data_IF_155817047015
#
_entry.id   IF_155817047015
#
_cell.length_a   1.000
_cell.length_b   1.000
_cell.length_c   1.000
_cell.angle_alpha   90.00
_cell.angle_beta   90.00
_cell.angle_gamma   90.00
#
_symmetry.space_group_name_H-M   'P 1'
#
loop_
_entity.id
_entity.type
_entity.pdbx_description
1 polymer ?
#
# COMPACT_ATOMS: atom_id res chain seq x y z
N UNK A 1 0.90 -0.04 -4.59
CA UNK A 1 1.20 -1.32 -5.36
C UNK A 1 0.50 -2.68 -5.44
N UNK A 2 -0.38 -3.16 -4.94
CA UNK A 2 -0.91 -4.62 -4.77
C UNK A 2 -1.69 -5.18 -5.84
N UNK A 3 -2.20 -4.19 -6.67
CA UNK A 3 -2.77 -4.49 -7.87
C UNK A 3 -1.73 -5.14 -9.01
N UNK A 4 -0.64 -4.16 -9.29
CA UNK A 4 0.49 -4.60 -10.43
C UNK A 4 0.86 -6.28 -10.18
N UNK A 5 1.02 -6.89 -9.05
CA UNK A 5 1.61 -7.78 -8.41
C UNK A 5 0.71 -9.30 -8.77
N UNK A 6 -0.44 -9.24 -8.25
CA UNK A 6 -1.65 -9.57 -8.67
C UNK A 6 -1.85 -10.05 -9.99
N UNK A 7 -1.42 -8.78 -10.39
CA UNK A 7 -1.95 -9.22 -12.03
C UNK A 7 -0.26 -9.91 -12.89
N UNK A 8 0.49 -9.47 -12.57
CA UNK A 8 2.15 -10.26 -12.83
C UNK A 8 2.07 -11.66 -12.48
N UNK A 9 1.69 -11.93 -11.59
CA UNK A 9 1.54 -13.30 -10.81
C UNK A 9 0.21 -13.93 -11.58
N UNK A 10 -0.96 -13.47 -11.75
CA UNK A 10 -2.22 -13.99 -12.62
C UNK A 10 -1.30 -14.72 -14.16
N UNK A 11 -0.75 -13.31 -15.56
CA UNK A 11 -0.37 -13.95 -16.34
C UNK A 11 0.82 -14.75 -16.26
N UNK A 12 1.59 -15.17 -15.57
CA UNK A 12 2.48 -16.03 -15.32
C UNK A 12 2.10 -17.05 -14.88
N UNK A 13 1.05 -17.45 -14.52
CA UNK A 13 0.57 -18.91 -13.56
C UNK A 13 -0.82 -19.32 -15.05
N UNK A 14 -1.11 -18.25 -15.61
CA UNK A 14 -1.94 -18.50 -16.93
C UNK A 14 -1.96 -18.59 -18.18
N UNK A 15 -0.36 -18.01 -18.05
CA UNK A 15 0.38 -18.25 -19.82
C UNK A 15 1.49 -18.49 -19.68
N UNK A 16 1.79 -19.24 -20.90
CA UNK A 16 3.16 -19.58 -20.86
C UNK A 16 4.49 -18.39 -21.05
N UNK A 17 5.22 -18.38 -20.57
CA UNK A 17 6.16 -17.29 -20.41
C UNK A 17 7.10 -17.75 -21.96
N UNK A 18 7.00 -16.62 -22.80
CA UNK A 18 7.60 -16.63 -24.24
C UNK A 18 8.69 -16.03 -24.20
N UNK A 19 9.41 -15.24 -23.71
CA UNK A 19 10.53 -13.97 -23.01
C UNK A 19 9.80 -12.59 -22.63
N UNK A 20 11.32 -12.08 -22.58
CA UNK A 20 10.94 -10.48 -22.38
C UNK A 20 10.71 -9.76 -22.99
N UNK A 21 9.95 -8.43 -22.93
CA UNK A 21 10.09 -7.38 -24.06
C UNK A 21 11.27 -6.29 -23.68
N UNK A 22 11.45 -6.09 -24.60
CA UNK A 22 12.77 -5.36 -24.32
C UNK A 22 12.31 -3.56 -24.32
N UNK A 23 12.99 -3.50 -23.50
CA UNK A 23 13.17 -1.51 -23.25
C UNK A 23 12.76 -1.44 -21.83
N UNK A 24 11.60 -0.49 -21.23
CA UNK A 24 12.20 0.25 -19.63
C UNK A 24 12.55 -0.99 -18.79
N UNK A 25 11.83 -2.27 -18.67
CA UNK A 25 12.26 -3.40 -17.63
C UNK A 25 13.19 -3.93 -18.12
N UNK A 26 13.79 -4.68 -19.56
CA UNK A 26 14.45 -5.62 -19.88
C UNK A 26 15.47 -4.98 -20.48
N UNK A 27 16.29 -5.42 -20.83
CA UNK A 27 17.43 -4.79 -22.11
C UNK A 27 17.46 -5.99 -23.22
N UNK A 28 18.19 -5.64 -24.57
CA UNK A 28 18.06 -6.97 -25.84
C UNK A 28 18.51 -8.27 -25.01
N UNK A 29 19.25 -7.99 -24.35
CA UNK A 29 20.23 -9.61 -24.26
C UNK A 29 18.70 -10.04 -22.52
N UNK A 30 17.99 -9.64 -22.74
CA UNK A 30 16.85 -10.09 -21.32
C UNK A 30 16.88 -9.89 -20.16
N UNK A 31 17.88 -8.96 -19.84
CA UNK A 31 18.75 -8.60 -18.06
C UNK A 31 17.93 -7.45 -17.48
N UNK A 32 17.19 -7.65 -16.82
CA UNK A 32 16.66 -6.40 -15.60
C UNK A 32 17.28 -5.41 -15.87
N UNK A 33 16.64 -4.02 -16.26
CA UNK A 33 17.22 -2.90 -16.16
C UNK A 33 17.22 -2.53 -14.28
N UNK A 34 18.01 -1.40 -14.19
CA UNK A 34 17.99 -0.59 -12.69
C UNK A 34 16.15 -0.47 -12.62
N UNK A 35 15.63 0.39 -13.24
CA UNK A 35 14.02 0.86 -13.14
C UNK A 35 13.25 -0.59 -12.86
N UNK A 36 13.82 -1.78 -13.14
CA UNK A 36 12.86 -2.94 -12.83
C UNK A 36 13.17 -3.21 -11.48
N UNK A 37 14.39 -3.19 -10.70
CA UNK A 37 15.01 -3.34 -9.81
C UNK A 37 14.13 -2.44 -8.71
N UNK A 38 14.17 -1.45 -9.29
CA UNK A 38 13.76 0.01 -8.34
C UNK A 38 12.12 -0.37 -7.79
N UNK A 39 11.21 -0.77 -8.91
CA UNK A 39 10.19 -1.41 -8.94
C UNK A 39 9.64 -2.58 -7.61
N UNK A 40 10.60 -3.68 -8.34
CA UNK A 40 10.85 -4.49 -7.38
C UNK A 40 11.15 -4.04 -5.57
N UNK A 41 11.86 -3.45 -5.77
CA UNK A 41 12.01 -2.88 -3.90
C UNK A 41 10.92 -2.10 -4.04
N UNK A 42 10.57 -1.28 -4.60
CA UNK A 42 9.54 -0.55 -4.01
C UNK A 42 8.15 -1.45 -3.46
N UNK A 43 7.99 -2.28 -4.60
CA UNK A 43 7.00 -3.66 -3.84
C UNK A 43 6.98 -4.64 -3.03
N UNK A 44 8.44 -5.07 -2.48
CA UNK A 44 8.65 -5.24 -1.62
C UNK A 44 8.73 -4.59 -0.17
N UNK A 45 9.25 -3.23 -0.44
CA UNK A 45 9.00 -2.49 0.70
C UNK A 45 7.76 -2.70 1.27
N UNK A 46 6.51 -2.40 0.32
CA UNK A 46 5.09 -1.76 0.12
C UNK A 46 4.65 -3.28 0.86
N UNK A 47 4.87 -4.60 0.79
CA UNK A 47 4.59 -5.86 1.31
C UNK A 47 4.84 -5.65 2.56
N UNK A 48 6.13 -5.51 3.22
CA UNK A 48 6.59 -4.34 4.35
C UNK A 48 5.65 -3.92 5.58
N UNK A 49 5.54 -2.77 4.77
CA UNK A 49 5.19 -1.99 5.64
C UNK A 49 3.12 -2.23 5.25
N UNK A 50 2.90 -3.03 4.58
CA UNK A 50 1.15 -3.84 4.60
C UNK A 50 0.91 -4.75 6.18
N UNK A 51 2.08 -5.76 5.83
CA UNK A 51 2.25 -6.52 7.42
C UNK A 51 2.48 -5.65 8.61
N UNK A 52 3.30 -5.29 8.40
CA UNK A 52 3.59 -3.93 9.94
C UNK A 52 2.21 -3.23 10.08
N UNK A 53 1.81 -2.86 9.02
CA UNK A 53 0.33 -2.34 9.51
C UNK A 53 -1.01 -2.88 9.90
N UNK A 54 -1.00 -4.30 9.28
CA UNK A 54 -1.69 -5.21 10.08
C UNK A 54 -1.43 -5.80 11.11
N UNK A 55 -0.32 -5.97 11.82
CA UNK A 55 0.36 -5.97 12.87
C UNK A 55 -0.30 -4.63 14.10
N UNK A 56 -0.22 -3.44 13.53
CA UNK A 56 -0.61 -1.88 14.47
C UNK A 56 -1.68 -2.22 14.43
N UNK A 57 -2.67 -2.71 13.59
CA UNK A 57 -3.86 -2.41 13.21
C UNK A 57 -4.82 -3.60 14.15
N UNK A 58 -3.72 -4.70 14.99
CA UNK A 58 -4.21 -5.71 15.41
C UNK A 58 -4.23 -5.13 17.19
N UNK A 59 -3.00 -4.28 16.94
CA UNK A 59 -2.42 -3.71 18.40
C UNK A 59 -3.18 -2.62 18.73
N UNK A 60 -3.89 -1.43 17.84
CA UNK A 60 -4.18 -0.83 18.02
C UNK A 60 -5.52 -0.38 16.89
N UNK A 61 -6.97 -0.40 17.41
CA UNK A 61 -7.87 -0.51 16.65
C UNK A 61 -8.16 0.80 15.80
N UNK A 62 -9.05 1.03 14.94
CA UNK A 62 -8.94 2.07 13.78
C UNK A 62 -9.44 2.96 15.25
N UNK A 63 -9.05 4.74 15.40
CA UNK A 63 -9.80 5.23 16.05
C UNK A 63 -10.18 6.40 15.16
N UNK A 64 -11.26 7.15 15.55
CA UNK A 64 -12.22 8.38 15.09
C UNK A 64 -11.78 9.38 16.14
N UNK A 65 -11.51 10.73 15.60
CA UNK A 65 -11.78 12.19 16.51
C UNK A 65 -12.48 13.11 15.83
N UNK A 66 -13.56 13.88 16.59
CA UNK A 66 -14.61 14.64 16.48
C UNK A 66 -14.04 15.85 16.91
N UNK A 67 -14.28 17.23 16.78
CA UNK A 67 -14.34 18.11 17.90
C UNK A 67 -15.11 19.24 16.85
N UNK A 68 -16.51 19.86 18.04
CA UNK A 68 -17.43 20.74 17.90
C UNK A 68 -17.22 21.58 18.95
N UNK A 69 -17.30 22.93 18.61
CA UNK A 69 -17.63 24.53 19.94
C UNK A 69 -18.53 23.88 20.56
N UNK A 70 -19.59 23.47 20.53
CA UNK A 70 -20.25 23.22 21.50
C UNK A 70 -20.72 21.45 22.16
N UNK A 71 -19.48 20.42 21.91
CA UNK A 71 -19.30 19.41 22.53
C UNK A 71 -18.05 18.88 22.89
N UNK A 72 -16.96 19.99 22.59
CA UNK A 72 -15.11 19.57 22.87
C UNK A 72 -14.43 18.56 21.72
N UNK A 73 -13.70 17.74 22.12
CA UNK A 73 -12.84 17.20 21.30
C UNK A 73 -13.90 15.92 22.16
N UNK A 74 -13.77 14.61 20.74
CA UNK A 74 -13.94 13.07 21.44
C UNK A 74 -13.35 12.21 20.46
N UNK A 75 -13.16 11.10 21.07
CA UNK A 75 -12.18 10.28 20.04
C UNK A 75 -12.90 8.89 20.57
N UNK A 76 -12.78 7.89 19.99
CA UNK A 76 -13.62 6.82 19.51
C UNK A 76 -13.11 5.73 18.67
N UNK A 77 -13.15 4.78 19.33
CA UNK A 77 -12.36 3.50 18.52
C UNK A 77 -13.56 2.18 18.24
N UNK A 78 -13.57 1.98 17.12
CA UNK A 78 -14.24 1.34 16.55
C UNK A 78 -13.17 -0.06 15.78
N UNK A 79 -14.67 -1.17 15.88
CA UNK A 79 -14.10 -2.15 15.05
C UNK A 79 -14.20 -1.90 13.84
N UNK A 80 -15.00 -1.14 13.30
CA UNK A 80 -15.47 -1.44 11.70
C UNK A 80 -13.76 -0.50 11.29
N UNK A 81 -13.32 -1.40 10.49
CA UNK A 81 -12.50 -0.75 9.13
C UNK A 81 -12.80 -0.13 8.58
N UNK A 82 -12.66 1.35 8.51
CA UNK A 82 -13.20 2.39 7.96
C UNK A 82 -11.83 2.62 7.10
N UNK A 83 -12.23 3.07 5.91
CA UNK A 83 -10.98 3.39 4.40
C UNK A 83 -9.51 4.06 4.61
N UNK A 84 -9.49 4.61 5.82
CA UNK A 84 -8.34 5.84 6.00
C UNK A 84 -7.18 5.32 6.16
N UNK A 85 -7.15 3.74 5.98
CA UNK A 85 -5.89 3.18 5.98
C UNK A 85 -5.22 2.56 4.48
N UNK A 86 -6.14 3.04 3.55
CA UNK A 86 -5.12 2.78 2.35
C UNK A 86 -4.33 3.96 1.48
N UNK A 87 -5.17 4.80 2.26
CA UNK A 87 -4.52 6.41 1.19
C UNK A 87 -2.93 6.82 2.51
N UNK A 88 -1.83 6.75 1.81
CA UNK A 88 -0.23 7.32 2.29
C UNK A 88 -1.27 8.67 3.36
N UNK A 89 -0.76 8.83 4.76
CA UNK A 89 -0.91 9.77 5.85
C UNK A 89 -2.26 9.92 5.91
N UNK A 90 -2.25 9.40 7.01
CA UNK A 90 -3.87 10.41 8.53
C UNK A 90 -2.50 11.28 9.10
N UNK A 91 -2.33 12.42 8.59
CA UNK A 91 -1.87 13.31 9.83
C UNK A 91 -3.11 13.32 10.29
N UNK A 92 -2.91 13.09 11.80
CA UNK A 92 -3.97 13.48 12.94
C UNK A 92 -4.47 15.43 11.84
N UNK A 93 -5.26 15.22 11.45
CA UNK A 93 -5.60 16.14 10.87
C UNK A 93 -6.60 16.99 12.02
N UNK A 94 -5.61 17.51 13.12
CA UNK A 94 -6.17 18.69 13.67
C UNK A 94 -6.66 19.84 12.69
N UNK A 95 -7.83 19.84 12.91
CA UNK A 95 -8.83 20.88 12.18
C UNK A 95 -8.74 21.85 12.96
N UNK A 96 -8.07 22.67 13.03
CA UNK A 96 -7.83 23.75 13.19
C UNK A 96 -9.03 25.14 12.25
N UNK A 97 -9.79 25.71 12.95
CA UNK A 97 -10.67 26.57 13.16
C UNK A 97 -11.09 27.72 13.82
#
# INVERSE_FOLDING_TARGET
>A
GGCFIRWLSFYHREYKHVGFVIGRYYTATGQPTETLLQVEASLAEGRRLKVQTEADNARFPPCNSEWSASSGGRVWCSTKRDACHLLFHCPLKFAKS
#
